data_IF_056453844899
#
_entry.id   IF_056453844899
#
_cell.length_a   1.000
_cell.length_b   1.000
_cell.length_c   1.000
_cell.angle_alpha   90.00
_cell.angle_beta   90.00
_cell.angle_gamma   90.00
#
_symmetry.space_group_name_H-M   'P 1'
#
loop_
_entity.id
_entity.type
_entity.pdbx_description
1 polymer ?
#
# COMPACT_ATOMS: atom_id res chain seq x y z
N UNK A 1 -23.66 -5.42 -14.99
CA UNK A 1 -22.25 -4.96 -15.20
C UNK A 1 -21.72 -6.44 -16.11
N UNK A 2 -21.65 -5.52 -17.84
CA UNK A 2 -21.43 -6.63 -18.84
C UNK A 2 -19.80 -6.83 -18.86
N UNK A 3 -19.63 -8.35 -18.19
CA UNK A 3 -18.05 -9.25 -18.16
C UNK A 3 -18.46 -9.72 -19.77
N UNK A 4 -17.59 -8.73 -20.40
CA UNK A 4 -17.69 -9.11 -21.70
C UNK A 4 -16.78 -10.36 -22.41
N UNK A 5 -16.63 -11.24 -23.48
CA UNK A 5 -15.60 -12.13 -23.37
C UNK A 5 -14.14 -11.26 -24.15
N UNK A 6 -14.40 -9.89 -24.09
CA UNK A 6 -13.11 -9.15 -24.73
C UNK A 6 -12.41 -8.97 -23.15
N UNK A 7 -13.27 -8.86 -22.04
CA UNK A 7 -12.29 -9.30 -20.80
C UNK A 7 -11.62 -10.18 -20.41
N UNK A 8 -12.03 -10.86 -20.96
CA UNK A 8 -11.43 -12.67 -20.48
C UNK A 8 -10.32 -13.24 -21.53
N UNK A 9 -10.52 -12.68 -22.53
CA UNK A 9 -9.18 -12.45 -23.79
C UNK A 9 -8.17 -11.63 -23.30
N UNK A 10 -8.11 -9.92 -23.00
CA UNK A 10 -7.62 -9.32 -21.96
C UNK A 10 -7.07 -9.71 -21.20
N UNK A 11 -7.83 -9.99 -19.90
CA UNK A 11 -7.15 -10.68 -19.10
C UNK A 11 -6.58 -11.61 -19.23
N UNK A 12 -6.20 -12.36 -20.46
CA UNK A 12 -5.58 -13.78 -20.68
C UNK A 12 -4.28 -13.13 -21.23
N UNK A 13 -4.54 -11.93 -22.05
CA UNK A 13 -3.06 -11.20 -22.92
C UNK A 13 -2.69 -10.91 -21.67
N UNK A 14 -2.80 -10.23 -20.23
CA UNK A 14 -1.88 -9.85 -19.03
C UNK A 14 -1.76 -10.87 -18.70
N UNK A 15 -1.42 -12.31 -18.49
CA UNK A 15 -0.92 -13.08 -17.71
C UNK A 15 -1.98 -13.64 -17.05
N UNK A 16 -3.28 -13.42 -16.68
CA UNK A 16 -4.41 -14.02 -15.93
C UNK A 16 -4.77 -15.54 -16.81
N UNK A 17 -4.53 -16.59 -16.07
CA UNK A 17 -5.44 -18.00 -16.58
C UNK A 17 -6.74 -18.59 -15.88
N UNK A 18 -7.34 -18.66 -16.87
CA UNK A 18 -8.87 -19.51 -17.28
C UNK A 18 -8.77 -20.13 -15.64
N UNK A 19 -9.21 -20.10 -14.54
CA UNK A 19 -9.48 -21.08 -13.49
C UNK A 19 -10.01 -22.15 -13.82
N UNK A 20 -12.00 -21.68 -14.79
CA UNK A 20 -12.43 -22.63 -14.97
C UNK A 20 -12.55 -22.21 -16.89
N UNK A 21 -13.44 -23.10 -17.33
CA UNK A 21 -13.65 -22.80 -18.65
C UNK A 21 -15.08 -21.43 -18.74
N UNK A 22 -14.94 -20.56 -19.55
CA UNK A 22 -16.02 -19.60 -19.70
C UNK A 22 -17.05 -20.42 -19.60
N UNK A 23 -18.26 -20.12 -18.96
CA UNK A 23 -19.78 -20.40 -19.58
C UNK A 23 -21.09 -19.19 -19.61
N UNK A 24 -21.97 -19.84 -20.45
CA UNK A 24 -23.41 -18.87 -21.00
C UNK A 24 -24.23 -19.18 -20.05
N UNK A 25 -24.90 -18.10 -19.41
CA UNK A 25 -26.31 -18.28 -18.77
C UNK A 25 -27.04 -17.00 -19.63
N UNK A 26 -27.89 -17.47 -20.47
CA UNK A 26 -29.10 -16.96 -21.19
C UNK A 26 -30.71 -16.58 -20.56
N UNK A 27 -30.76 -15.65 -20.13
CA UNK A 27 -32.42 -15.06 -20.07
C UNK A 27 -33.18 -14.51 -20.88
N UNK A 28 -33.96 -14.29 -20.65
CA UNK A 28 -34.93 -13.14 -21.34
C UNK A 28 -34.63 -11.83 -22.15
N UNK A 29 -33.49 -11.30 -21.62
CA UNK A 29 -32.83 -9.92 -21.60
C UNK A 29 -31.44 -10.59 -22.91
N UNK A 30 -31.19 -11.37 -22.57
CA UNK A 30 -29.68 -11.96 -23.39
C UNK A 30 -29.07 -13.07 -23.09
N UNK A 31 -27.90 -12.95 -23.73
CA UNK A 31 -26.56 -14.23 -22.96
C UNK A 31 -25.77 -13.70 -22.56
N UNK A 32 -25.13 -14.13 -21.63
CA UNK A 32 -23.89 -13.10 -20.90
C UNK A 32 -22.92 -14.34 -20.14
N UNK A 33 -21.65 -14.39 -21.07
CA UNK A 33 -20.33 -15.22 -20.94
C UNK A 33 -19.62 -14.83 -19.30
N UNK A 34 -19.80 -15.50 -18.76
CA UNK A 34 -19.29 -16.12 -17.19
C UNK A 34 -17.87 -16.20 -17.13
N UNK A 35 -16.32 -15.55 -16.76
CA UNK A 35 -14.76 -16.56 -16.54
C UNK A 35 -14.81 -16.15 -15.51
N UNK A 36 -14.09 -17.42 -14.41
CA UNK A 36 -13.08 -17.17 -13.85
C UNK A 36 -11.64 -16.89 -14.31
N UNK A 37 -11.33 -16.31 -13.80
CA UNK A 37 -10.03 -16.13 -14.27
C UNK A 37 -8.79 -15.86 -13.15
N UNK A 38 -7.75 -16.34 -12.83
CA UNK A 38 -6.87 -16.41 -11.63
C UNK A 38 -5.89 -15.60 -12.02
N UNK A 39 -5.78 -14.47 -11.84
CA UNK A 39 -3.90 -13.66 -11.99
C UNK A 39 -2.97 -14.50 -10.71
N UNK A 40 -1.81 -14.66 -11.56
CA UNK A 40 -0.74 -15.06 -11.12
C UNK A 40 -0.20 -14.33 -9.28
N UNK A 41 -1.48 -13.46 -8.87
CA UNK A 41 -1.12 -13.16 -7.85
C UNK A 41 -0.97 -13.85 -6.46
N UNK A 42 -0.31 -14.57 -6.21
CA UNK A 42 -0.70 -15.41 -4.91
C UNK A 42 -0.04 -14.13 -3.95
N UNK A 43 -1.14 -13.26 -3.56
CA UNK A 43 -1.03 -12.16 -2.54
C UNK A 43 -1.34 -13.28 -1.12
N UNK A 44 -0.41 -13.14 0.11
CA UNK A 44 -0.47 -13.25 1.20
C UNK A 44 -1.36 -12.41 1.59
N UNK A 45 -2.62 -12.00 1.60
CA UNK A 45 -3.40 -10.66 2.64
C UNK A 45 -2.94 -10.28 3.91
N UNK A 46 -1.79 -9.61 4.06
CA UNK A 46 -1.81 -8.92 5.09
C UNK A 46 -2.47 -7.75 5.21
N UNK A 47 -4.14 -7.68 6.15
CA UNK A 47 -4.92 -6.17 5.85
C UNK A 47 -3.99 -5.41 6.82
N UNK A 48 -3.64 -4.49 5.72
CA UNK A 48 -2.65 -3.06 6.93
C UNK A 48 -3.97 -2.26 6.80
N UNK A 49 -5.13 -2.28 7.31
CA UNK A 49 -5.88 -1.02 7.43
C UNK A 49 -5.32 -0.04 8.12
N UNK A 50 -5.05 1.01 7.42
CA UNK A 50 -4.49 2.19 7.79
C UNK A 50 -5.89 2.93 8.42
N UNK A 51 -6.51 3.12 9.41
CA UNK A 51 -7.35 3.57 9.90
C UNK A 51 -7.26 5.87 10.11
N UNK A 52 -7.39 6.24 9.09
CA UNK A 52 -7.49 7.94 9.89
C UNK A 52 -8.77 8.42 10.39
N UNK A 53 -8.54 8.90 11.69
CA UNK A 53 -9.49 10.07 12.32
C UNK A 53 -8.85 11.11 12.66
N UNK A 54 -10.03 11.79 13.13
CA UNK A 54 -9.86 13.06 13.49
C UNK A 54 -10.72 13.34 15.00
N UNK A 55 -10.47 14.18 15.56
CA UNK A 55 -10.36 13.96 17.37
C UNK A 55 -10.22 13.43 18.23
N UNK A 56 -9.58 12.93 19.38
CA UNK A 56 -9.71 12.38 20.26
C UNK A 56 -11.43 11.81 20.96
N UNK A 57 -12.35 10.89 20.33
CA UNK A 57 -12.72 9.63 20.92
C UNK A 57 -12.93 9.69 22.10
N UNK A 58 -13.79 9.98 23.16
CA UNK A 58 -13.61 9.21 24.56
C UNK A 58 -12.20 8.22 25.17
N UNK A 59 -12.85 7.54 23.54
CA UNK A 59 -11.92 6.23 24.06
C UNK A 59 -11.03 5.92 22.87
N UNK A 60 -9.70 5.97 22.87
CA UNK A 60 -8.55 5.84 21.87
C UNK A 60 -8.89 4.64 21.29
N UNK A 61 -9.08 4.66 19.91
CA UNK A 61 -9.11 3.29 18.86
C UNK A 61 -8.32 2.29 18.89
N UNK A 62 -7.17 2.09 19.47
CA UNK A 62 -6.32 1.48 19.74
C UNK A 62 -7.43 0.33 20.84
N UNK A 63 -7.76 1.22 21.75
CA UNK A 63 -8.43 0.40 23.00
C UNK A 63 -9.38 -0.44 22.78
N UNK A 64 -9.99 0.15 21.45
CA UNK A 64 -11.27 -0.60 20.97
C UNK A 64 -10.95 -2.32 20.49
N UNK A 65 -9.67 -2.16 19.86
CA UNK A 65 -8.61 -3.31 19.30
C UNK A 65 -8.42 -4.79 20.32
N UNK A 66 -7.71 -3.60 21.75
CA UNK A 66 -7.35 -4.06 22.66
C UNK A 66 -8.19 -4.99 23.40
N UNK A 67 -9.56 -4.32 23.65
CA UNK A 67 -10.65 -4.81 24.66
C UNK A 67 -11.23 -5.94 24.30
N UNK A 68 -11.74 -5.74 22.67
CA UNK A 68 -12.86 -6.78 22.34
C UNK A 68 -12.30 -7.86 21.58
N UNK A 69 -11.24 -7.32 20.79
CA UNK A 69 -10.60 -8.41 20.32
C UNK A 69 -9.18 -9.01 20.88
N UNK A 70 -8.61 -8.82 21.87
CA UNK A 70 -7.50 -9.13 22.66
C UNK A 70 -6.72 -8.95 21.55
N UNK A 71 -6.61 -7.71 20.76
CA UNK A 71 -5.05 -7.31 20.07
C UNK A 71 -4.05 -6.45 21.06
N UNK A 72 -2.78 -6.69 20.71
CA UNK A 72 -1.87 -5.83 21.35
C UNK A 72 -1.31 -5.08 20.59
N UNK A 73 -0.85 -4.03 21.22
CA UNK A 73 0.15 -2.80 20.65
C UNK A 73 1.44 -3.51 20.19
N UNK A 74 1.78 -3.46 18.57
CA UNK A 74 3.42 -3.61 18.02
C UNK A 74 3.98 -2.96 18.22
N UNK A 75 3.64 -1.96 17.65
CA UNK A 75 4.71 -0.43 18.14
C UNK A 75 4.25 0.66 17.75
N UNK A 76 5.39 1.68 17.97
CA UNK A 76 4.27 3.01 17.79
C UNK A 76 4.97 3.82 17.00
N UNK A 77 4.92 4.48 16.08
CA UNK A 77 5.70 5.65 15.77
C UNK A 77 5.24 7.30 15.97
N UNK A 78 5.88 7.78 16.31
CA UNK A 78 5.72 9.23 16.35
C UNK A 78 5.85 9.95 15.59
N UNK A 79 5.11 11.62 15.70
CA UNK A 79 5.71 12.40 15.12
C UNK A 79 7.35 13.44 14.89
N UNK A 80 8.08 12.77 15.72
CA UNK A 80 9.18 12.62 15.90
C UNK A 80 10.33 11.57 15.02
N UNK A 81 9.34 10.76 14.57
CA UNK A 81 9.96 9.62 13.75
C UNK A 81 9.35 9.86 12.39
N UNK A 82 7.99 10.32 12.59
CA UNK A 82 7.31 10.20 10.87
C UNK A 82 6.98 11.43 9.94
N UNK A 83 8.04 12.51 9.90
CA UNK A 83 7.55 13.99 9.89
C UNK A 83 8.26 13.66 8.41
N UNK A 84 8.10 14.71 7.14
CA UNK A 84 8.86 15.85 6.54
C UNK A 84 9.01 17.17 7.04
N UNK A 85 9.65 17.89 6.39
CA UNK A 85 9.56 19.23 6.47
C UNK A 85 8.19 20.07 6.49
N UNK A 86 7.10 19.44 6.32
CA UNK A 86 5.99 20.21 6.23
C UNK A 86 4.83 19.28 6.70
N UNK A 87 4.93 18.18 6.82
CA UNK A 87 3.53 17.07 7.55
C UNK A 87 4.31 15.80 8.73
N UNK A 88 3.60 15.60 9.15
CA UNK A 88 3.62 14.75 10.16
C UNK A 88 2.76 13.98 10.60
N UNK A 89 2.77 12.47 10.74
CA UNK A 89 1.33 11.73 11.34
C UNK A 89 2.35 11.27 12.90
N UNK A 90 0.74 10.13 13.68
CA UNK A 90 1.35 9.27 14.79
C UNK A 90 0.65 7.95 13.97
N UNK A 91 1.61 7.29 14.35
CA UNK A 91 1.34 5.71 14.14
C UNK A 91 1.05 4.77 15.19
N UNK A 92 0.07 3.95 15.47
CA UNK A 92 0.20 2.75 16.37
C UNK A 92 -0.74 1.89 15.63
N UNK A 93 0.58 0.39 15.78
CA UNK A 93 0.25 -0.71 15.19
C UNK A 93 -0.21 -2.04 16.36
N UNK A 94 -2.08 -2.29 16.04
CA UNK A 94 -2.36 -2.92 16.76
C UNK A 94 -1.86 -4.58 16.06
N UNK A 95 -2.11 -5.36 16.58
CA UNK A 95 -2.10 -6.89 15.78
C UNK A 95 -2.78 -7.94 17.29
N UNK A 96 -3.04 -9.17 16.39
CA UNK A 96 -3.20 -10.16 17.28
C UNK A 96 -2.43 -11.11 17.81
N UNK A 97 -2.57 -11.99 18.68
CA UNK A 97 -1.83 -12.91 19.35
C UNK A 97 -0.59 -13.19 18.47
N UNK A 98 -0.75 -13.88 17.60
CA UNK A 98 -0.12 -14.58 16.84
C UNK A 98 0.86 -13.62 15.62
N UNK A 99 0.07 -11.92 15.37
CA UNK A 99 0.65 -11.58 14.82
C UNK A 99 0.93 -11.94 13.15
N UNK A 100 -0.37 -11.84 12.95
CA UNK A 100 -0.35 -12.21 11.28
C UNK A 100 -1.39 -11.86 10.95
N UNK A 101 -2.30 -10.74 11.79
CA UNK A 101 -3.42 -9.45 11.45
C UNK A 101 -2.55 -8.67 12.27
N UNK A 102 -1.56 -7.18 11.10
CA UNK A 102 -1.27 -6.02 11.61
C UNK A 102 -2.03 -5.03 11.27
N UNK A 103 -2.38 -3.79 12.07
CA UNK A 103 -3.21 -2.97 11.58
C UNK A 103 -2.71 -1.64 12.71
N UNK A 104 -2.16 -0.68 11.40
CA UNK A 104 -1.57 0.51 12.06
C UNK A 104 -2.74 1.63 12.01
N UNK A 105 -2.77 1.90 13.42
CA UNK A 105 -4.09 3.13 13.31
C UNK A 105 -3.12 4.44 12.88
N UNK A 106 -3.58 5.71 12.53
CA UNK A 106 -2.94 6.73 11.66
C UNK A 106 -3.79 7.79 12.37
N UNK A 107 -3.39 8.66 13.06
CA UNK A 107 -3.91 10.18 13.24
C UNK A 107 -2.96 11.34 12.31
N UNK A 108 -3.46 12.81 12.55
CA UNK A 108 -2.88 13.75 11.89
C UNK A 108 -2.41 14.23 12.84
N UNK A 109 -0.89 14.30 12.89
CA UNK A 109 0.20 15.25 13.99
C UNK A 109 -0.14 16.94 13.29
N UNK A 110 0.35 17.78 14.08
CA UNK A 110 0.97 19.11 13.78
C UNK A 110 1.91 19.59 13.00
N UNK A 111 1.60 20.11 11.61
CA UNK A 111 3.21 19.99 10.96
C UNK A 111 2.95 21.77 10.32
N UNK A 112 3.69 22.13 9.05
CA UNK A 112 3.30 23.32 8.74
C UNK A 112 2.67 23.83 7.53
N UNK A 113 2.05 22.42 7.26
CA UNK A 113 0.85 21.87 5.77
C UNK A 113 0.46 20.99 6.63
N UNK A 114 -1.06 20.63 5.77
CA UNK A 114 -1.70 20.23 6.11
C UNK A 114 -1.40 18.66 6.15
N UNK A 115 -1.49 17.95 6.79
CA UNK A 115 -1.74 16.43 7.41
C UNK A 115 -1.94 15.13 6.21
N UNK A 116 -1.76 14.54 5.18
CA UNK A 116 -2.14 13.62 4.32
C UNK A 116 -3.82 13.29 4.85
N UNK A 117 -3.03 12.55 6.36
CA UNK A 117 -4.30 11.79 7.15
C UNK A 117 -5.69 13.00 7.07
N UNK A 118 -5.51 14.36 7.31
CA UNK A 118 -6.83 14.96 7.29
C UNK A 118 -6.99 15.49 6.01
N UNK A 119 -5.96 15.34 4.69
CA UNK A 119 -6.76 15.40 3.46
C UNK A 119 -7.51 13.94 3.00
N UNK A 120 -6.88 12.75 3.95
CA UNK A 120 -8.31 11.39 3.72
C UNK A 120 -9.43 11.88 4.27
N UNK A 121 -9.64 12.21 6.13
CA UNK A 121 -11.22 12.46 6.28
C UNK A 121 -11.10 13.25 5.47
N UNK A 122 -10.84 14.45 5.38
CA UNK A 122 -11.94 15.39 4.45
C UNK A 122 -12.36 15.19 3.41
N UNK A 123 -12.02 14.17 2.65
CA UNK A 123 -12.47 13.83 1.34
C UNK A 123 -12.83 12.89 1.78
N UNK A 124 -12.92 11.62 2.48
CA UNK A 124 -13.53 10.41 3.27
C UNK A 124 -15.07 10.35 4.27
N UNK A 125 -14.70 12.08 4.87
CA UNK A 125 -16.05 12.42 5.70
C UNK A 125 -15.66 11.79 6.69
N UNK A 126 -14.72 10.97 6.92
CA UNK A 126 -14.89 10.11 8.65
C UNK A 126 -13.55 9.13 8.50
N UNK A 127 -13.47 8.43 9.68
CA UNK A 127 -12.53 7.76 9.93
C UNK A 127 -12.68 6.04 8.88
N UNK A 128 -11.92 5.75 8.21
CA UNK A 128 -12.00 4.85 7.08
C UNK A 128 -10.39 4.17 6.94
N UNK A 129 -10.50 2.76 5.91
CA UNK A 129 -9.37 2.37 5.44
C UNK A 129 -8.91 3.32 3.98
N UNK A 130 -7.35 4.15 4.46
CA UNK A 130 -6.51 4.38 3.60
C UNK A 130 -5.65 3.60 2.90
N UNK A 131 -5.14 2.40 3.19
CA UNK A 131 -4.30 1.69 2.58
C UNK A 131 -5.02 0.10 2.56
N UNK A 132 -4.63 -0.77 1.85
CA UNK A 132 -4.44 -2.55 2.03
C UNK A 132 -3.42 -3.08 1.25
N UNK A 133 -1.98 -3.88 1.98
CA UNK A 133 -1.23 -4.33 1.75
C UNK A 133 -1.15 -5.79 0.77
N UNK A 134 -0.74 -5.62 0.26
CA UNK A 134 -0.89 -7.32 -0.80
C UNK A 134 0.46 -8.16 -0.90
N UNK A 135 0.64 -8.67 0.06
CA UNK A 135 1.94 -9.47 0.11
C UNK A 135 2.47 -10.44 -1.21
N UNK A 136 3.52 -10.14 -1.49
CA UNK A 136 3.66 -11.30 -2.71
C UNK A 136 5.35 -11.61 -2.79
N UNK A 137 5.87 -12.56 -3.01
CA UNK A 137 7.11 -13.78 -3.22
C UNK A 137 7.48 -13.22 -4.37
N UNK A 138 6.78 -12.01 -5.44
CA UNK A 138 8.04 -11.80 -6.74
C UNK A 138 7.23 -10.11 -7.22
N UNK A 139 7.63 -9.66 -6.49
CA UNK A 139 7.02 -7.84 -6.51
C UNK A 139 7.34 -7.53 -8.16
N UNK A 140 8.45 -7.61 -8.61
CA UNK A 140 9.62 -7.33 -10.06
C UNK A 140 8.09 -7.83 -10.89
N UNK A 141 7.78 -9.47 -10.63
CA UNK A 141 6.78 -9.31 -12.24
C UNK A 141 5.62 -9.13 -11.66
N UNK A 142 4.84 -9.12 -10.45
CA UNK A 142 3.29 -8.65 -9.87
C UNK A 142 3.63 -6.74 -10.26
N UNK A 143 4.93 -6.09 -10.46
CA UNK A 143 4.42 -4.96 -10.82
C UNK A 143 4.34 -4.62 -12.12
N UNK A 144 5.29 -5.41 -13.13
CA UNK A 144 4.86 -5.50 -14.14
C UNK A 144 3.91 -5.79 -15.06
N UNK A 145 3.07 -7.11 -14.38
CA UNK A 145 2.12 -7.18 -14.87
C UNK A 145 0.98 -6.46 -14.45
N UNK A 146 1.02 -5.85 -13.27
CA UNK A 146 0.10 -4.42 -13.08
C UNK A 146 0.16 -3.32 -13.63
N UNK A 147 1.06 -3.07 -13.67
CA UNK A 147 1.47 -1.85 -14.81
C UNK A 147 0.86 -2.39 -16.34
N UNK A 148 1.29 -3.38 -17.27
CA UNK A 148 0.45 -3.56 -18.69
C UNK A 148 -0.67 -4.02 -18.26
N UNK A 149 -1.51 -4.42 -17.42
CA UNK A 149 -2.79 -4.19 -17.09
C UNK A 149 -3.40 -2.31 -16.76
N UNK A 150 -2.67 -1.34 -16.21
CA UNK A 150 -3.11 -0.10 -16.54
C UNK A 150 -2.86 0.36 -15.15
N UNK A 151 -2.80 -0.35 -14.40
CA UNK A 151 -2.02 0.36 -12.96
C UNK A 151 -1.26 1.25 -12.62
N UNK A 152 -1.75 2.46 -12.17
CA UNK A 152 -0.86 3.57 -11.73
C UNK A 152 -0.36 3.38 -10.48
N UNK A 153 1.35 3.72 -10.27
CA UNK A 153 1.88 3.88 -9.06
C UNK A 153 2.55 5.09 -8.72
N UNK A 154 2.50 5.56 -7.64
CA UNK A 154 2.99 6.62 -7.04
C UNK A 154 4.18 6.92 -7.91
N UNK A 155 4.93 8.23 -7.87
CA UNK A 155 6.13 8.58 -8.72
C UNK A 155 7.14 8.87 -7.18
N UNK A 156 7.93 7.73 -7.60
CA UNK A 156 9.45 8.23 -6.40
C UNK A 156 10.63 8.93 -7.18
N UNK A 157 11.44 9.71 -7.07
CA UNK A 157 12.31 10.60 -7.60
C UNK A 157 13.48 9.61 -7.88
N UNK A 158 14.26 9.90 -8.99
CA UNK A 158 15.54 9.28 -9.33
C UNK A 158 16.70 9.36 -8.36
N UNK A 159 16.50 10.75 -7.28
CA UNK A 159 17.61 10.97 -6.14
C UNK A 159 17.50 10.04 -5.25
N UNK A 160 16.21 9.37 -4.95
CA UNK A 160 15.91 7.88 -4.19
C UNK A 160 16.78 7.43 -4.00
N UNK A 161 17.22 6.44 -5.63
CA UNK A 161 17.55 5.34 -5.93
C UNK A 161 19.59 5.25 -5.82
N UNK A 162 19.93 6.92 -5.71
CA UNK A 162 21.31 7.35 -5.31
C UNK A 162 21.30 7.38 -4.59
N UNK A 163 20.65 8.34 -3.33
CA UNK A 163 20.97 7.65 -2.19
C UNK A 163 20.91 6.10 -1.13
N UNK A 164 19.80 5.58 -1.85
CA UNK A 164 19.46 4.07 -1.81
C UNK A 164 20.95 3.07 -1.94
N UNK A 165 21.47 3.67 -3.44
CA UNK A 165 22.57 2.59 -3.17
C UNK A 165 23.77 3.36 -2.55
N UNK A 166 24.12 4.37 -2.16
CA UNK A 166 25.10 4.14 -1.16
C UNK A 166 24.57 3.97 0.64
N UNK A 167 23.67 4.04 0.94
CA UNK A 167 22.86 3.16 2.04
C UNK A 167 23.56 1.81 1.88
N UNK A 168 23.12 1.24 1.02
CA UNK A 168 23.60 -0.47 1.03
C UNK A 168 24.58 -0.20 0.89
N UNK A 169 25.57 0.52 0.46
CA UNK A 169 27.13 0.24 0.26
C UNK A 169 27.60 -0.27 2.08
N UNK A 170 27.04 0.59 2.97
CA UNK A 170 27.65 -0.05 4.33
C UNK A 170 26.34 -0.79 4.90
N UNK A 171 25.34 -1.43 4.42
CA UNK A 171 24.23 -1.92 5.02
C UNK A 171 25.20 -3.64 5.18
N UNK A 172 24.22 -4.35 5.96
CA UNK A 172 24.69 -5.78 6.43
C UNK A 172 24.23 -6.43 5.74
N UNK A 173 23.38 -6.00 4.93
CA UNK A 173 22.17 -6.68 3.99
C UNK A 173 22.88 -6.67 2.74
N UNK A 174 22.22 -7.56 1.90
CA UNK A 174 22.11 -7.79 0.38
C UNK A 174 20.52 -7.67 -0.21
N UNK A 175 20.34 -6.31 -0.96
CA UNK A 175 19.35 -6.77 -2.03
C UNK A 175 19.62 -7.97 -2.98
N UNK A 176 18.46 -8.97 -3.10
CA UNK A 176 18.79 -9.74 -4.48
C UNK A 176 18.51 -9.40 -5.39
N UNK A 177 17.10 -8.39 -5.68
CA UNK A 177 16.84 -8.17 -7.02
C UNK A 177 18.15 -6.65 -6.97
N UNK A 178 17.80 -6.76 -8.94
CA UNK A 178 18.17 -5.85 -9.61
C UNK A 178 17.56 -4.05 -9.22
N UNK A 179 18.88 -3.59 -8.70
CA UNK A 179 18.49 -2.06 -8.03
C UNK A 179 18.02 -1.00 -9.32
N UNK A 180 18.56 -1.69 -10.25
CA UNK A 180 18.44 -0.84 -11.71
C UNK A 180 16.91 -0.91 -12.45
N UNK A 181 16.00 -2.19 -12.47
CA UNK A 181 14.83 -2.67 -12.32
C UNK A 181 14.19 -1.85 -11.26
N UNK A 182 14.58 -2.18 -9.61
CA UNK A 182 13.35 -1.59 -8.87
C UNK A 182 13.37 -0.24 -9.24
N UNK A 183 14.41 0.74 -9.19
CA UNK A 183 14.26 1.83 -9.80
C UNK A 183 13.17 2.36 -11.01
N UNK A 184 13.37 1.35 -12.54
CA UNK A 184 12.77 1.51 -13.36
C UNK A 184 11.17 1.27 -13.11
N UNK A 185 11.09 0.21 -12.21
CA UNK A 185 9.63 -0.21 -11.72
C UNK A 185 9.02 0.56 -10.66
N UNK A 186 9.87 1.72 -9.43
CA UNK A 186 9.82 3.24 -8.94
C UNK A 186 9.30 1.93 -7.49
N UNK A 187 9.85 0.76 -7.01
CA UNK A 187 9.88 0.02 -6.19
C UNK A 187 10.82 1.16 -4.70
N UNK A 188 10.56 0.42 -3.62
CA UNK A 188 11.07 1.31 -2.62
C UNK A 188 11.52 0.22 -1.83
N UNK A 189 12.44 0.64 -0.90
CA UNK A 189 13.47 -0.49 -0.64
C UNK A 189 13.87 0.00 1.02
N UNK A 190 13.37 -0.48 1.83
CA UNK A 190 13.67 -0.91 3.73
C UNK A 190 14.35 -1.54 4.22
N UNK A 191 15.49 -1.66 4.70
CA UNK A 191 15.88 -2.72 5.10
C UNK A 191 16.41 -2.37 6.50
N UNK A 192 16.96 -3.26 7.51
CA UNK A 192 17.38 -4.04 9.09
C UNK A 192 18.55 -4.66 9.00
N UNK A 193 18.93 -5.34 10.00
CA UNK A 193 20.45 -5.94 9.95
C UNK A 193 20.26 -7.14 9.97
N UNK A 194 18.61 -7.64 9.77
CA UNK A 194 18.28 -9.32 9.64
C UNK A 194 18.08 -9.47 7.93
N UNK A 195 17.22 -8.31 7.35
CA UNK A 195 16.80 -8.34 5.75
C UNK A 195 16.34 -7.27 5.76
N UNK A 196 15.11 -7.40 4.49
CA UNK A 196 15.00 -6.25 3.61
C UNK A 196 13.31 -6.39 3.48
N UNK A 197 12.81 -4.90 2.92
CA UNK A 197 11.61 -5.05 2.38
C UNK A 197 11.15 -4.03 1.01
N UNK A 198 10.35 -4.65 0.55
CA UNK A 198 10.31 -3.80 -0.81
C UNK A 198 8.72 -3.45 -1.39
N UNK A 199 8.76 -2.56 -1.22
CA UNK A 199 7.02 -1.48 -1.16
C UNK A 199 6.60 -1.25 -2.65
N UNK A 200 5.38 -1.00 -2.47
CA UNK A 200 5.10 0.06 -3.67
C UNK A 200 3.67 0.63 -3.70
N UNK A 201 3.53 1.68 -4.13
CA UNK A 201 1.66 2.25 -3.72
C UNK A 201 1.22 2.84 -4.87
N UNK A 202 -0.11 2.37 -5.39
CA UNK A 202 -1.22 3.19 -6.21
C UNK A 202 -1.15 3.85 -5.95
N UNK A 203 -1.30 4.43 -7.25
CA UNK A 203 -2.21 5.99 -6.94
C UNK A 203 -3.81 6.21 -6.17
N UNK A 204 -4.50 6.83 -6.12
CA UNK A 204 -5.50 6.51 -5.56
C UNK A 204 -6.44 5.74 -6.21
N UNK A 205 -7.10 4.64 -5.72
CA UNK A 205 -8.17 4.09 -6.67
C UNK A 205 -9.57 4.31 -7.30
N UNK A 206 -9.73 5.64 -7.05
CA UNK A 206 -10.82 6.59 -7.11
C UNK A 206 -10.56 7.78 -7.19
N UNK A 207 -11.34 9.10 -7.80
CA UNK A 207 -11.05 10.25 -7.76
C UNK A 207 -10.58 10.79 -6.14
N UNK A 208 -11.45 10.11 -5.26
CA UNK A 208 -11.19 11.05 -4.30
C UNK A 208 -9.35 10.47 -3.59
N UNK A 209 -9.01 11.01 -3.35
CA UNK A 209 -7.69 10.54 -2.60
C UNK A 209 -7.71 9.84 -1.39
N UNK A 210 -8.30 8.62 -1.73
CA UNK A 210 -8.89 8.16 -0.48
C UNK A 210 -8.15 6.60 0.12
N UNK A 211 -8.81 5.97 -0.94
CA UNK A 211 -8.40 4.12 -0.69
C UNK A 211 -7.34 4.39 -2.10
N UNK A 212 -5.59 3.38 -1.40
CA UNK A 212 -4.96 3.21 -2.17
C UNK A 212 -4.47 1.41 -1.94
N UNK A 213 -3.57 0.99 -2.78
CA UNK A 213 -3.14 -0.24 -2.79
C UNK A 213 -1.51 -0.49 -2.67
N UNK A 214 -1.36 -1.07 -1.43
CA UNK A 214 0.12 -1.71 -1.29
C UNK A 214 0.53 -2.81 -1.85
N UNK A 215 1.47 -2.78 -2.52
CA UNK A 215 1.96 -4.07 -2.82
C UNK A 215 3.62 -4.40 -2.23
N UNK A 216 3.46 -5.43 -1.30
CA UNK A 216 4.79 -5.67 -0.29
C UNK A 216 5.29 -6.73 -0.52
N UNK A 217 6.45 -7.00 -0.49
CA UNK A 217 7.77 -8.34 -0.42
C UNK A 217 8.30 -8.49 0.72
N UNK A 218 8.69 -9.03 1.23
CA UNK A 218 9.61 -9.44 2.89
C UNK A 218 10.24 -10.51 2.47
N UNK A 219 11.74 -9.74 2.51
CA UNK A 219 12.82 -11.15 2.75
C UNK A 219 13.10 -10.80 4.27
N UNK A 220 12.85 -11.59 4.78
CA UNK A 220 13.18 -12.03 6.59
C UNK A 220 13.04 -10.63 7.58
N UNK A 221 12.32 -9.62 6.92
CA UNK A 221 11.72 -8.32 8.03
C UNK A 221 10.26 -8.51 8.33
N UNK A 222 10.29 -8.20 9.63
CA UNK A 222 8.87 -7.89 9.98
C UNK A 222 8.63 -6.47 10.34
N UNK A 223 9.15 -5.77 10.09
CA UNK A 223 8.98 -4.29 10.43
C UNK A 223 7.86 -3.41 8.79
N UNK A 224 7.53 -2.37 9.40
CA UNK A 224 6.51 -1.82 8.37
C UNK A 224 7.28 -0.81 6.89
N UNK A 225 8.73 -0.93 7.64
CA UNK A 225 9.30 0.16 6.28
C UNK A 225 9.01 1.89 6.72
N UNK A 226 9.39 1.73 8.24
CA UNK A 226 9.88 3.34 9.12
C UNK A 226 10.68 3.95 7.96
N UNK A 227 12.09 3.63 7.40
CA UNK A 227 12.90 4.44 6.46
C UNK A 227 12.02 4.77 5.40
N UNK A 228 10.95 4.15 4.83
CA UNK A 228 10.52 4.09 3.57
C UNK A 228 9.43 5.17 3.82
N UNK A 229 8.76 4.93 5.08
CA UNK A 229 7.51 6.35 5.24
C UNK A 229 8.15 7.69 4.92
N UNK A 230 9.43 8.03 4.90
CA UNK A 230 9.71 9.50 5.08
C UNK A 230 9.52 9.77 3.17
N UNK A 231 10.48 8.57 2.31
CA UNK A 231 9.83 8.55 0.71
C UNK A 231 8.64 8.56 0.56
N UNK A 232 8.04 7.66 0.37
CA UNK A 232 6.81 7.37 0.82
C UNK A 232 5.56 9.00 1.19
N UNK A 233 5.85 9.75 1.98
CA UNK A 233 5.53 10.53 2.37
C UNK A 233 6.08 11.59 1.54
N UNK A 234 6.72 12.13 0.82
CA UNK A 234 7.42 13.10 -0.20
C UNK A 234 6.42 12.68 -1.17
N UNK A 235 6.50 11.59 -1.59
CA UNK A 235 5.79 10.83 -2.99
C UNK A 235 4.63 11.26 -2.84
N UNK A 236 3.63 10.98 -1.85
CA UNK A 236 1.90 11.35 -1.67
C UNK A 236 1.99 13.37 -1.45
N UNK A 237 3.10 13.64 -1.12
CA UNK A 237 2.81 15.16 -1.25
C UNK A 237 3.25 15.79 -2.42
N UNK A 238 3.80 15.59 -3.13
CA UNK A 238 4.45 15.46 -4.70
C UNK A 238 3.43 15.64 -5.10
N UNK A 239 2.48 14.32 -4.90
CA UNK A 239 0.98 14.23 -5.73
C UNK A 239 -0.26 14.77 -4.70
N UNK A 240 -0.38 14.98 -3.57
CA UNK A 240 -1.09 16.34 -3.11
C UNK A 240 -0.94 17.46 -3.61
N UNK A 241 0.25 18.33 -4.04
CA UNK A 241 0.34 19.41 -4.79
C UNK A 241 0.15 19.36 -6.03
N UNK A 242 0.56 18.35 -6.77
CA UNK A 242 -0.28 18.10 -8.02
C UNK A 242 -1.32 18.74 -8.35
N UNK A 243 -2.43 18.12 -6.94
CA UNK A 243 -3.74 18.27 -6.88
C UNK A 243 -4.31 19.71 -6.49
N UNK A 244 -3.14 20.07 -5.76
CA UNK A 244 -3.54 21.73 -5.34
C UNK A 244 -3.86 21.57 -3.71
N UNK A 245 -3.74 20.60 -3.20
CA UNK A 245 -4.19 20.46 -2.07
C UNK A 245 -3.60 20.37 -0.69
N UNK A 246 -1.96 20.54 -1.01
CA UNK A 246 -1.04 21.19 -0.10
C UNK A 246 -1.06 22.19 -0.04
N UNK A 247 -1.49 23.13 0.96
CA UNK A 247 -1.68 24.33 1.46
C UNK A 247 -1.29 24.30 2.95
#
# INVERSE_FOLDING_TARGET
MKIDMANNEAASKCGAVSVHEPWDETDEDGTVTFATVQTNLKFVIFVLMTISFHNARTVPFELRYEKNLQFHRFCSVDDKQIHTEYSALRSIVVTNWEETIKMPLNEPAPGKRKSQIQEFVDYYGTAGVQHIALNTSDIISAIRNLKERGMEFLVIPDTYYENLRARLKDAPIKVEEDLNVLQDLKILVDFDDKGYLLQIFTKPMQDRPTLLLEVIQRHNHQGFGAGNFKSLFEAIELDQERRGNLY
#
